data_IF_738920083017
#
_entry.id   IF_738920083017
#
_cell.length_a   1.000
_cell.length_b   1.000
_cell.length_c   1.000
_cell.angle_alpha   90.00
_cell.angle_beta   90.00
_cell.angle_gamma   90.00
#
_symmetry.space_group_name_H-M   'P 1'
#
loop_
_entity.id
_entity.type
_entity.pdbx_description
1 polymer ?
#
# COMPACT_ATOMS: atom_id res chain seq x y z
N UNK A 1 -9.20 7.61 4.59
CA UNK A 1 -9.50 6.51 3.33
C UNK A 1 -11.08 7.88 2.31
N UNK A 2 -11.60 8.09 3.62
CA UNK A 2 -12.97 9.02 3.11
C UNK A 2 -12.34 9.82 1.86
N UNK A 3 -11.43 11.02 2.03
CA UNK A 3 -10.80 12.07 1.54
C UNK A 3 -11.24 11.44 -0.33
N UNK A 4 -10.75 10.18 -0.47
CA UNK A 4 -10.30 9.95 -1.64
C UNK A 4 -11.88 10.11 -2.43
N UNK A 5 -13.25 9.74 -1.52
CA UNK A 5 -14.52 9.53 -2.57
C UNK A 5 -14.76 11.30 -2.84
N UNK A 6 -14.58 12.22 -1.68
CA UNK A 6 -14.22 13.61 -2.26
C UNK A 6 -14.47 14.17 -3.69
N UNK A 7 -15.38 15.10 -3.83
CA UNK A 7 -14.43 16.03 -5.03
C UNK A 7 -14.86 17.04 -5.11
N UNK A 8 -13.98 18.09 -4.76
CA UNK A 8 -14.72 19.45 -4.52
C UNK A 8 -14.11 20.16 -6.00
N UNK A 9 -13.14 19.04 -6.74
CA UNK A 9 -13.25 20.16 -7.93
C UNK A 9 -13.45 19.54 -9.30
N UNK A 10 -13.64 19.82 -10.68
CA UNK A 10 -13.89 19.16 -11.34
C UNK A 10 -12.92 18.12 -11.60
N UNK A 11 -11.52 18.55 -11.65
CA UNK A 11 -10.45 17.44 -11.41
C UNK A 11 -10.28 16.50 -10.94
N UNK A 12 -10.87 16.49 -9.45
CA UNK A 12 -10.96 15.26 -8.59
C UNK A 12 -11.88 14.38 -9.06
N UNK A 13 -11.06 13.41 -9.47
CA UNK A 13 -12.46 11.88 -10.11
C UNK A 13 -11.58 10.83 -8.52
N UNK A 14 -12.70 10.85 -8.12
CA UNK A 14 -12.42 9.82 -7.07
C UNK A 14 -12.39 7.98 -7.52
N UNK A 15 -12.69 7.93 -8.87
CA UNK A 15 -12.29 6.68 -9.11
C UNK A 15 -10.82 6.57 -9.86
N UNK A 16 -10.32 7.35 -10.60
CA UNK A 16 -9.15 7.43 -10.57
C UNK A 16 -7.68 7.27 -9.07
N UNK A 17 -8.44 7.76 -8.75
CA UNK A 17 -8.13 8.35 -6.97
C UNK A 17 -7.86 7.07 -6.22
N UNK A 18 -9.24 6.16 -6.47
CA UNK A 18 -9.11 4.84 -5.97
C UNK A 18 -8.25 3.75 -5.96
N UNK A 19 -8.63 3.55 -7.92
CA UNK A 19 -7.68 3.03 -8.46
C UNK A 19 -5.98 3.21 -8.34
N UNK A 20 -5.53 4.49 -8.25
CA UNK A 20 -3.91 4.42 -7.94
C UNK A 20 -3.77 4.73 -6.60
N UNK A 21 -4.70 4.62 -5.21
CA UNK A 21 -4.43 4.47 -4.15
C UNK A 21 -4.07 2.86 -3.87
N UNK A 22 -5.34 1.86 -4.69
CA UNK A 22 -5.14 0.44 -4.65
C UNK A 22 -3.96 -0.05 -5.52
N UNK A 23 -4.13 0.04 -6.32
CA UNK A 23 -2.97 -0.49 -7.33
C UNK A 23 -1.43 0.16 -6.69
N UNK A 24 -1.37 1.20 -5.68
CA UNK A 24 0.40 1.74 -5.24
C UNK A 24 0.20 1.03 -3.68
N UNK A 25 -1.05 0.62 -3.27
CA UNK A 25 -0.72 -0.40 -1.73
C UNK A 25 -0.95 -1.22 -2.29
N UNK A 26 -1.20 -2.25 -3.23
CA UNK A 26 -0.62 -3.49 -3.84
C UNK A 26 0.34 -3.98 -4.02
N UNK A 27 0.81 -3.25 -4.37
CA UNK A 27 2.46 -3.18 -5.23
C UNK A 27 3.84 -3.10 -4.04
N UNK A 28 3.19 -2.10 -2.82
CA UNK A 28 3.77 -1.76 -1.91
C UNK A 28 3.87 -3.36 -0.57
N UNK A 29 2.53 -3.74 -0.85
CA UNK A 29 2.47 -4.97 0.15
C UNK A 29 3.05 -6.38 -0.21
N UNK A 30 2.91 -7.31 0.72
CA UNK A 30 3.59 -8.43 0.51
C UNK A 30 2.81 -9.31 -0.24
N UNK A 31 2.90 -10.65 -0.46
CA UNK A 31 2.11 -11.58 -1.08
C UNK A 31 1.32 -11.96 0.45
N UNK A 32 0.29 -12.28 0.51
CA UNK A 32 -0.18 -12.81 1.65
C UNK A 32 -0.36 -11.58 3.43
N UNK A 33 0.02 -10.51 2.79
CA UNK A 33 -0.36 -9.00 3.93
C UNK A 33 -1.86 -9.02 3.77
N UNK A 34 -2.03 -8.09 4.90
CA UNK A 34 -3.89 -7.98 5.02
C UNK A 34 -3.33 -6.46 5.63
N UNK A 35 -4.41 -5.65 5.05
CA UNK A 35 -4.71 -4.57 4.89
C UNK A 35 -5.91 -3.72 5.78
N UNK A 36 -6.27 -3.40 6.53
CA UNK A 36 -7.39 -3.13 7.23
C UNK A 36 -7.66 -1.62 7.41
N UNK A 37 -8.10 -1.06 6.79
CA UNK A 37 -8.80 0.48 6.56
C UNK A 37 -10.41 0.38 7.14
N UNK A 38 -9.99 1.41 7.94
CA UNK A 38 -11.38 2.48 8.69
C UNK A 38 -11.97 3.17 7.65
N UNK A 39 -13.58 3.11 7.71
CA UNK A 39 -14.38 3.71 6.92
C UNK A 39 -15.60 4.54 7.54
N UNK A 40 -15.48 5.69 7.17
CA UNK A 40 -17.20 6.65 7.46
C UNK A 40 -17.44 6.70 5.84
N UNK A 41 -18.31 6.02 5.76
CA UNK A 41 -18.75 5.80 4.39
C UNK A 41 -20.34 6.89 4.33
N UNK A 42 -20.49 8.08 3.98
CA UNK A 42 -21.83 8.52 3.92
C UNK A 42 -22.43 8.05 3.50
N UNK A 43 -22.51 7.42 1.69
CA UNK A 43 -23.28 6.41 1.10
C UNK A 43 -22.78 5.13 0.84
N UNK A 44 -23.77 4.29 0.81
CA UNK A 44 -23.10 3.21 0.48
C UNK A 44 -22.86 2.52 -0.73
N UNK A 45 -22.94 3.35 -2.34
CA UNK A 45 -22.55 3.55 -3.11
C UNK A 45 -20.97 3.77 -3.21
N UNK A 46 -20.71 4.98 -2.32
CA UNK A 46 -19.36 4.74 -1.71
C UNK A 46 -18.48 3.56 -1.48
N UNK A 47 -19.08 3.14 -0.65
CA UNK A 47 -18.61 1.95 -0.16
C UNK A 47 -18.34 0.51 -0.54
N UNK A 48 -19.17 0.44 -2.03
CA UNK A 48 -19.11 -0.54 -3.06
C UNK A 48 -18.50 -0.40 -3.97
N UNK A 49 -18.58 1.13 -4.20
CA UNK A 49 -17.18 1.79 -4.95
C UNK A 49 -16.01 1.37 -4.68
N UNK A 50 -15.44 1.51 -3.32
CA UNK A 50 -13.95 1.73 -2.52
C UNK A 50 -13.67 0.24 -2.87
N UNK A 51 -14.94 -0.76 -2.50
CA UNK A 51 -14.63 -2.74 -2.72
C UNK A 51 -14.19 -3.16 -3.93
N UNK A 52 -14.83 -2.66 -5.13
CA UNK A 52 -14.95 -2.55 -6.15
C UNK A 52 -13.32 -2.17 -6.52
N UNK A 53 -12.94 -1.36 -6.09
CA UNK A 53 -11.36 -1.12 -7.24
C UNK A 53 -10.29 -1.79 -5.99
N UNK A 54 -10.65 -1.84 -4.55
CA UNK A 54 -9.91 -2.97 -4.03
C UNK A 54 -9.81 -4.72 -4.84
N UNK A 55 -11.05 -4.97 -4.84
CA UNK A 55 -10.81 -6.07 -5.32
C UNK A 55 -10.22 -6.36 -6.99
N UNK A 56 -10.71 -5.41 -8.02
CA UNK A 56 -9.82 -4.76 -9.14
C UNK A 56 -8.46 -5.17 -9.16
N UNK A 57 -7.72 -4.43 -8.27
CA UNK A 57 -6.55 -4.28 -8.08
C UNK A 57 -5.80 -5.26 -7.22
N UNK A 58 -6.27 -6.49 -6.93
CA UNK A 58 -6.27 -8.09 -6.68
C UNK A 58 -5.88 -8.02 -5.31
N UNK A 59 -6.64 -7.43 -4.30
CA UNK A 59 -7.32 -8.04 -3.09
C UNK A 59 -8.81 -8.76 -2.87
N UNK A 60 -8.12 -10.01 -2.09
CA UNK A 60 -9.58 -10.38 -1.55
C UNK A 60 -9.76 -10.19 -0.45
N UNK A 61 -11.18 -10.04 0.42
CA UNK A 61 -11.66 -9.84 1.85
C UNK A 61 -13.00 -9.23 1.59
N UNK A 62 -13.15 -8.56 2.72
CA UNK A 62 -14.69 -7.65 2.85
C UNK A 62 -14.95 -6.83 3.96
N UNK A 63 -15.82 -6.14 4.52
CA UNK A 63 -16.25 -4.89 4.85
C UNK A 63 -16.38 -6.11 6.53
N UNK A 64 -16.31 -4.96 7.78
CA UNK A 64 -16.68 -6.07 8.79
C UNK A 64 -16.85 -4.33 9.32
N UNK A 65 -18.52 -4.39 10.42
CA UNK A 65 -18.84 -3.76 10.76
C UNK A 65 -18.82 -3.80 12.47
N UNK A 66 -18.08 -2.79 12.88
CA UNK A 66 -18.38 -3.74 14.62
C UNK A 66 -19.61 -2.59 15.20
N UNK A 67 -20.52 -2.88 16.55
CA UNK A 67 -21.72 -2.02 16.56
C UNK A 67 -23.03 -2.20 15.66
N UNK A 68 -23.26 -2.93 14.90
CA UNK A 68 -24.33 -2.48 13.91
C UNK A 68 -25.80 -2.34 14.40
N UNK A 69 -25.91 -2.49 15.46
CA UNK A 69 -26.93 -1.81 15.88
C UNK A 69 -26.98 -0.12 16.44
N UNK A 70 -25.45 -0.30 16.49
CA UNK A 70 -25.63 1.42 17.28
C UNK A 70 -25.00 2.57 16.16
N UNK A 71 -25.92 3.40 15.90
CA UNK A 71 -25.49 4.79 14.53
C UNK A 71 -24.67 5.48 15.38
N UNK A 72 -23.97 5.69 16.65
CA UNK A 72 -23.05 6.53 16.99
C UNK A 72 -22.03 5.42 17.41
N UNK A 73 -21.84 4.29 17.51
CA UNK A 73 -20.99 3.66 17.80
C UNK A 73 -20.56 2.73 16.70
N UNK A 74 -21.04 3.03 15.70
CA UNK A 74 -20.68 2.40 14.44
C UNK A 74 -19.62 2.28 13.69
N UNK A 75 -18.77 1.39 13.81
CA UNK A 75 -17.05 1.58 13.09
C UNK A 75 -17.45 0.31 11.98
N UNK A 76 -16.53 0.85 10.62
CA UNK A 76 -16.80 -0.09 8.92
C UNK A 76 -15.45 0.02 9.07
N UNK A 77 -15.33 -1.30 8.79
CA UNK A 77 -13.90 -1.74 8.62
C UNK A 77 -13.40 -2.70 7.22
N UNK A 78 -12.76 -2.34 6.36
CA UNK A 78 -12.05 -3.06 5.14
C UNK A 78 -11.25 -3.43 5.50
N UNK A 79 -11.46 -5.18 5.15
CA UNK A 79 -10.40 -6.05 5.74
C UNK A 79 -9.82 -6.74 4.34
N UNK A 80 -8.73 -6.33 3.84
CA UNK A 80 -8.23 -6.99 2.60
C UNK A 80 -6.99 -7.88 2.94
N UNK A 81 -6.82 -8.88 1.93
CA UNK A 81 -5.55 -9.58 1.92
C UNK A 81 -5.23 -9.54 0.34
N UNK A 82 -3.44 -9.19 0.35
CA UNK A 82 -3.24 -8.89 -0.72
C UNK A 82 -2.50 -10.32 -1.35
N UNK A 83 -3.33 -11.06 -2.78
CA UNK A 83 -2.98 -12.58 -3.27
C UNK A 83 -3.97 -12.98 -3.16
N UNK A 84 -3.38 -14.43 -3.99
CA UNK A 84 -4.77 -15.40 -4.00
C UNK A 84 -5.47 -15.70 -2.94
N UNK A 85 -6.90 -16.08 -2.57
CA UNK A 85 -7.17 -16.13 -1.67
C UNK A 85 -6.69 -17.28 -1.15
N UNK A 86 -5.90 -17.73 -0.12
CA UNK A 86 -5.75 -18.71 0.98
C UNK A 86 -7.23 -19.20 1.51
N UNK A 87 -7.05 -20.59 1.30
CA UNK A 87 -8.73 -21.22 1.43
C UNK A 87 -9.01 -21.20 3.07
N UNK A 88 -7.69 -20.22 3.96
CA UNK A 88 -7.99 -19.93 5.35
C UNK A 88 -8.25 -18.39 5.20
N UNK A 89 -8.40 -17.47 4.00
CA UNK A 89 -8.75 -15.93 4.80
C UNK A 89 -10.38 -16.05 5.36
N UNK A 90 -10.40 -15.91 6.20
CA UNK A 90 -11.82 -15.90 7.53
C UNK A 90 -11.70 -14.29 7.33
N UNK A 91 -13.17 -13.55 7.00
CA UNK A 91 -13.20 -12.38 7.61
C UNK A 91 -13.22 -12.71 9.49
N UNK A 92 -12.50 -11.50 9.68
CA UNK A 92 -12.61 -11.26 11.68
C UNK A 92 -14.37 -10.81 11.51
N UNK A 93 -14.86 -11.71 12.60
CA UNK A 93 -16.11 -11.35 13.04
C UNK A 93 -16.13 -9.64 13.64
N UNK A 94 -17.20 -8.99 13.52
CA UNK A 94 -17.76 -7.44 14.02
C UNK A 94 -17.43 -7.94 15.73
N UNK A 95 -17.32 -6.64 16.62
CA UNK A 95 -17.84 -6.57 17.68
C UNK A 95 -18.72 -6.03 18.25
N UNK A 96 -19.38 -7.01 19.07
CA UNK A 96 -21.35 -7.14 18.81
C UNK A 96 -21.58 -6.32 20.59
N UNK A 97 -22.52 -5.75 21.39
CA UNK A 97 -22.56 -5.26 22.59
C UNK A 97 -23.11 -5.94 23.50
N UNK A 98 -23.34 -7.05 23.07
CA UNK A 98 -23.08 -9.18 23.86
C UNK A 98 -21.56 -8.93 25.00
N UNK A 99 -21.37 -8.20 25.54
CA UNK A 99 -20.40 -8.21 26.45
C UNK A 99 -19.81 -9.89 26.51
N UNK A 100 -19.02 -10.16 26.68
CA UNK A 100 -18.13 -11.06 26.75
C UNK A 100 -16.74 -10.96 26.99
N UNK A 101 -16.25 -10.42 28.19
CA UNK A 101 -15.19 -9.72 29.06
C UNK A 101 -13.80 -10.19 27.81
N UNK A 102 -13.06 -9.73 28.53
CA UNK A 102 -11.71 -10.14 28.34
C UNK A 102 -11.46 -10.98 29.48
N UNK A 103 -11.55 -12.68 29.28
CA UNK A 103 -11.09 -13.62 30.31
C UNK A 103 -9.64 -13.87 30.37
N UNK A 104 -8.89 -13.04 30.96
CA UNK A 104 -7.41 -13.39 31.47
C UNK A 104 -7.83 -14.52 32.02
N UNK A 105 -7.32 -15.81 31.59
CA UNK A 105 -7.30 -16.83 31.92
C UNK A 105 -5.76 -17.68 31.75
N UNK A 106 -5.27 -17.81 32.75
CA UNK A 106 -3.78 -18.97 32.23
C UNK A 106 -4.58 -20.63 32.45
N UNK A 107 -4.41 -20.78 31.24
CA UNK A 107 -4.41 -22.51 31.51
C UNK A 107 -3.80 -23.15 30.20
N UNK A 108 -2.56 -23.74 30.65
CA UNK A 108 -1.75 -24.44 29.73
C UNK A 108 -1.89 -25.46 29.16
N UNK A 109 -1.91 -26.04 27.37
CA UNK A 109 -1.68 -26.92 27.56
C UNK A 109 -0.95 -27.09 25.45
N UNK A 110 -0.40 -27.73 25.49
CA UNK A 110 0.93 -27.72 24.51
C UNK A 110 0.42 -28.57 22.83
N UNK A 111 0.36 -27.35 22.31
CA UNK A 111 0.42 -27.96 21.13
C UNK A 111 0.69 -26.74 20.08
N UNK A 112 1.73 -27.39 19.48
CA UNK A 112 3.18 -26.79 18.74
C UNK A 112 2.54 -26.03 17.44
N UNK A 113 3.55 -25.27 16.94
CA UNK A 113 3.55 -24.17 15.94
C UNK A 113 2.89 -22.87 15.43
N UNK A 114 3.31 -22.14 16.12
CA UNK A 114 4.20 -21.16 15.27
C UNK A 114 4.37 -19.60 15.58
N UNK A 115 5.36 -19.66 16.24
CA UNK A 115 6.44 -18.63 16.63
C UNK A 115 6.48 -17.69 15.95
N UNK A 116 5.74 -16.70 15.38
CA UNK A 116 6.21 -15.66 14.24
C UNK A 116 7.63 -15.44 14.68
N UNK A 117 8.70 -16.13 14.15
CA UNK A 117 10.02 -15.98 14.24
C UNK A 117 10.20 -14.25 13.84
N UNK A 118 10.03 -13.36 14.73
CA UNK A 118 11.02 -12.24 13.89
C UNK A 118 12.44 -12.41 13.50
N UNK A 119 12.53 -13.34 12.00
CA UNK A 119 13.61 -13.28 11.40
C UNK A 119 14.05 -11.93 11.53
N UNK A 120 15.34 -11.81 11.57
CA UNK A 120 16.56 -10.57 11.36
C UNK A 120 16.38 -10.49 10.16
N UNK A 121 16.11 -9.07 9.92
CA UNK A 121 16.00 -8.00 9.07
C UNK A 121 17.18 -8.52 8.31
N UNK A 122 17.66 -9.79 8.10
CA UNK A 122 18.57 -10.11 6.67
C UNK A 122 17.74 -10.34 5.69
N UNK A 123 16.55 -9.43 5.06
CA UNK A 123 16.44 -9.38 4.00
C UNK A 123 18.12 -9.28 2.95
N UNK A 124 17.70 -10.41 2.38
CA UNK A 124 19.15 -10.13 1.64
C UNK A 124 18.31 -8.87 0.84
N UNK A 125 19.27 -7.75 0.89
CA UNK A 125 19.15 -6.33 0.35
C UNK A 125 18.79 -6.70 -0.96
N UNK A 126 17.32 -6.54 -2.16
CA UNK A 126 17.31 -6.73 -3.12
C UNK A 126 18.51 -6.33 -3.99
N UNK A 127 19.41 -6.69 -4.41
CA UNK A 127 20.58 -6.32 -5.05
C UNK A 127 19.16 -6.10 -6.33
N UNK A 128 18.76 -4.78 -6.12
CA UNK A 128 18.99 -4.28 -7.12
C UNK A 128 19.80 -4.34 -8.03
N UNK A 129 20.00 -4.92 -9.14
CA UNK A 129 20.83 -5.09 -10.53
C UNK A 129 20.93 -3.58 -10.15
N UNK A 130 20.96 -2.39 -9.85
CA UNK A 130 22.22 -2.39 -10.32
C UNK A 130 23.38 -2.70 -11.12
N UNK A 131 23.02 -3.54 -12.35
CA UNK A 131 23.77 -3.47 -13.08
C UNK A 131 24.79 -2.38 -12.91
N UNK A 132 25.83 -2.41 -12.69
CA UNK A 132 27.07 -1.75 -12.34
C UNK A 132 27.14 -0.85 -13.56
N UNK A 133 26.22 -0.77 -14.57
CA UNK A 133 26.09 -0.20 -15.58
C UNK A 133 24.83 1.27 -15.52
N UNK A 134 25.30 1.58 -14.26
CA UNK A 134 24.21 2.87 -13.88
C UNK A 134 25.23 3.98 -15.21
N UNK A 135 24.35 4.04 -15.58
CA UNK A 135 24.77 5.00 -16.85
C UNK A 135 25.59 6.30 -16.59
N UNK A 136 26.82 5.92 -16.51
CA UNK A 136 27.86 6.90 -16.26
C UNK A 136 28.03 8.05 -16.58
N UNK A 137 29.20 8.77 -16.33
CA UNK A 137 29.74 10.22 -16.56
C UNK A 137 29.04 10.46 -17.82
N UNK A 138 30.32 9.16 -18.53
CA UNK A 138 29.58 9.16 -20.14
C UNK A 138 28.49 9.12 -21.02
N UNK A 139 27.69 8.45 -20.19
CA UNK A 139 26.32 8.71 -21.01
C UNK A 139 25.68 9.87 -20.65
N UNK A 140 25.84 10.69 -19.83
CA UNK A 140 25.35 12.10 -19.28
C UNK A 140 26.34 12.88 -20.59
N UNK A 141 27.54 12.92 -21.11
CA UNK A 141 28.22 13.72 -22.24
C UNK A 141 27.63 12.98 -23.72
N UNK A 142 27.57 11.80 -23.48
CA UNK A 142 26.82 11.27 -24.72
C UNK A 142 25.47 11.96 -25.32
N UNK A 143 24.76 12.74 -23.97
CA UNK A 143 23.57 12.84 -24.10
C UNK A 143 23.56 14.17 -24.36
N UNK A 144 24.47 15.16 -23.76
CA UNK A 144 25.15 16.24 -24.11
C UNK A 144 25.38 16.79 -25.15
N UNK A 145 25.84 16.09 -26.16
CA UNK A 145 26.29 15.85 -27.03
C UNK A 145 25.29 15.90 -28.42
N UNK A 146 24.72 14.45 -28.32
CA UNK A 146 23.49 14.97 -29.09
C UNK A 146 22.62 15.74 -29.31
N UNK A 147 22.38 16.41 -28.19
CA UNK A 147 21.34 17.96 -27.53
C UNK A 147 22.33 18.83 -28.93
N UNK A 148 23.24 18.82 -28.43
CA UNK A 148 24.24 20.29 -28.92
C UNK A 148 24.57 20.07 -31.12
N UNK A 149 24.26 18.71 -30.77
CA UNK A 149 24.01 18.55 -32.66
C UNK A 149 22.47 18.37 -33.33
N UNK A 150 21.66 18.31 -32.29
CA UNK A 150 20.15 18.63 -32.60
C UNK A 150 20.13 20.66 -32.73
N UNK A 151 21.13 21.33 -32.16
CA UNK A 151 21.08 22.49 -32.25
C UNK A 151 19.97 22.99 -30.62
N UNK A 152 20.01 22.36 -29.63
CA UNK A 152 19.42 22.67 -28.45
C UNK A 152 20.49 23.70 -27.37
N UNK A 153 19.91 24.23 -26.39
CA UNK A 153 20.34 24.92 -25.83
C UNK A 153 20.98 24.25 -24.72
N UNK A 154 22.41 23.74 -24.25
CA UNK A 154 23.03 22.53 -23.29
C UNK A 154 23.86 23.76 -22.60
N UNK A 155 23.88 23.24 -21.53
CA UNK A 155 24.87 24.06 -20.57
C UNK A 155 26.40 23.63 -20.66
N UNK A 156 27.39 23.99 -20.36
CA UNK A 156 28.97 23.60 -20.34
C UNK A 156 29.39 22.73 -19.73
N UNK A 157 30.12 21.95 -19.99
CA UNK A 157 30.40 20.98 -19.25
C UNK A 157 31.12 21.54 -18.27
N UNK A 158 31.29 20.92 -16.77
CA UNK A 158 31.95 21.88 -15.62
C UNK A 158 32.30 20.16 -14.87
N UNK A 159 33.08 20.79 -13.83
CA UNK A 159 34.13 19.86 -12.88
C UNK A 159 33.29 18.73 -12.10
N UNK A 160 31.83 19.73 -12.11
CA UNK A 160 30.55 19.46 -11.28
C UNK A 160 29.44 18.53 -12.18
N UNK A 161 29.75 18.08 -13.04
CA UNK A 161 28.70 17.73 -14.25
C UNK A 161 28.55 16.52 -13.66
N UNK A 162 27.17 15.67 -13.40
CA UNK A 162 27.07 14.70 -12.98
C UNK A 162 27.97 13.68 -11.78
N UNK A 163 28.21 14.34 -11.28
CA UNK A 163 28.90 14.59 -9.79
C UNK A 163 27.88 13.86 -8.89
N UNK A 164 28.22 13.24 -7.81
CA UNK A 164 27.18 12.58 -7.06
C UNK A 164 27.21 13.56 -5.88
N UNK A 165 25.83 14.41 -5.88
CA UNK A 165 25.56 15.15 -4.22
C UNK A 165 25.35 14.12 -3.33
N UNK A 166 26.49 14.63 -2.21
CA UNK A 166 26.14 14.44 -0.91
C UNK A 166 24.62 14.52 -0.36
N UNK A 167 24.48 13.39 0.65
CA UNK A 167 22.59 13.75 0.80
C UNK A 167 23.03 14.45 2.28
N UNK A 168 21.78 15.10 2.28
CA UNK A 168 22.18 16.31 3.49
C UNK A 168 21.09 15.55 4.67
N UNK A 169 21.84 14.87 5.37
CA UNK A 169 21.08 14.01 6.85
C UNK A 169 22.37 13.52 7.82
#
# INVERSE_FOLDING_TARGET
>A
MQWLCYADKSSHEPRLRLKAFFGTLYRCLARGARAVLQLYSENMDQTEMIMSYAMRSGFAGGMVIDYPHSSKARKAYIVLTCGPPSLVTALPKGKGEDGESCSESDESDDEERQTVCVSDRNRPRKRLKTTKKGKGKEWVFKNKEKRRRQGKDVPHDSKYTARKRKAYF
#
